data_IF_153867930952
#
_entry.id   IF_153867930952
#
_cell.length_a   1.000
_cell.length_b   1.000
_cell.length_c   1.000
_cell.angle_alpha   90.00
_cell.angle_beta   90.00
_cell.angle_gamma   90.00
#
_symmetry.space_group_name_H-M   'P 1'
#
loop_
_entity.id
_entity.type
_entity.pdbx_description
1 polymer ?
#
# COMPACT_ATOMS: atom_id res chain seq x y z
N UNK A 1 -63.47 19.66 15.69
CA UNK A 1 -64.04 20.11 14.41
C UNK A 1 -62.55 20.65 14.00
N UNK A 2 -61.40 21.69 15.20
CA UNK A 2 -60.35 22.66 14.39
C UNK A 2 -59.41 21.40 14.21
N UNK A 3 -59.06 20.21 14.21
CA UNK A 3 -57.89 19.48 13.86
C UNK A 3 -57.78 19.09 12.30
N UNK A 4 -58.89 19.09 11.86
CA UNK A 4 -59.21 18.85 10.60
C UNK A 4 -58.41 19.57 9.39
N UNK A 5 -58.36 21.41 9.59
CA UNK A 5 -57.73 22.30 8.91
C UNK A 5 -56.43 22.27 9.15
N UNK A 6 -55.59 21.25 10.05
CA UNK A 6 -53.94 21.56 10.05
C UNK A 6 -53.12 20.70 9.23
N UNK A 7 -52.21 20.97 8.52
CA UNK A 7 -51.40 20.50 7.68
C UNK A 7 -50.71 18.93 8.59
N UNK A 8 -50.25 17.95 7.91
CA UNK A 8 -49.83 16.72 9.05
C UNK A 8 -48.56 17.12 9.46
N UNK A 9 -47.38 18.10 9.21
CA UNK A 9 -46.47 18.32 10.20
C UNK A 9 -47.26 18.77 11.03
N UNK A 10 -47.95 20.27 11.49
CA UNK A 10 -48.30 20.58 12.65
C UNK A 10 -48.83 19.91 13.27
N UNK A 11 -49.67 18.67 13.09
CA UNK A 11 -50.14 17.80 13.96
C UNK A 11 -49.11 16.93 14.79
N UNK A 12 -48.40 16.54 13.97
CA UNK A 12 -46.96 15.93 14.40
C UNK A 12 -45.89 16.58 15.35
N UNK A 13 -45.69 17.96 15.17
CA UNK A 13 -45.56 18.61 16.41
C UNK A 13 -46.25 18.40 17.39
N UNK A 14 -47.44 19.17 16.98
CA UNK A 14 -48.33 19.11 18.33
C UNK A 14 -48.11 17.65 19.43
N UNK A 15 -48.38 16.60 18.55
CA UNK A 15 -48.29 15.14 18.96
C UNK A 15 -46.89 14.90 19.82
N UNK A 16 -45.75 15.30 19.52
CA UNK A 16 -44.23 15.57 19.78
C UNK A 16 -43.82 16.52 21.33
N UNK A 17 -44.43 17.23 21.01
CA UNK A 17 -44.94 18.41 22.07
C UNK A 17 -46.06 17.94 23.43
N UNK A 18 -46.56 16.79 23.11
CA UNK A 18 -47.74 16.43 24.10
C UNK A 18 -46.94 15.49 24.56
N UNK A 19 -45.89 14.44 24.34
CA UNK A 19 -45.20 13.59 24.59
C UNK A 19 -44.59 14.62 25.40
N UNK A 20 -43.20 14.94 24.97
CA UNK A 20 -42.72 16.07 25.31
C UNK A 20 -42.79 16.31 27.07
N UNK A 21 -44.43 16.74 27.16
CA UNK A 21 -44.85 17.88 28.16
C UNK A 21 -45.24 16.42 29.60
N UNK A 22 -45.27 15.37 28.93
CA UNK A 22 -45.56 14.11 29.76
C UNK A 22 -44.41 13.68 30.18
N UNK A 23 -43.08 13.80 29.32
CA UNK A 23 -41.80 13.45 29.67
C UNK A 23 -41.18 14.18 30.91
N UNK A 24 -42.03 15.58 30.64
CA UNK A 24 -40.67 16.85 31.56
C UNK A 24 -42.09 16.78 32.81
N UNK A 25 -43.40 16.84 32.89
CA UNK A 25 -44.40 17.81 33.27
C UNK A 25 -44.47 16.45 34.46
N UNK A 26 -44.92 16.78 36.17
CA UNK A 26 -45.19 15.88 37.05
C UNK A 26 -46.55 16.11 37.46
N UNK A 27 -47.54 17.06 37.25
CA UNK A 27 -48.85 17.60 37.40
C UNK A 27 -49.97 16.93 36.58
N UNK A 28 -50.24 16.39 37.41
CA UNK A 28 -51.38 14.95 37.29
C UNK A 28 -52.51 15.69 36.06
N UNK A 29 -53.15 17.34 35.71
CA UNK A 29 -53.76 18.24 35.24
C UNK A 29 -53.26 17.71 34.11
N UNK A 30 -51.95 18.46 34.05
CA UNK A 30 -51.33 18.48 32.74
C UNK A 30 -51.21 17.31 32.13
N UNK A 31 -50.54 16.08 32.39
CA UNK A 31 -50.67 14.84 32.67
C UNK A 31 -52.10 14.43 31.67
N UNK A 32 -52.80 14.47 32.42
CA UNK A 32 -54.05 13.86 32.11
C UNK A 32 -54.39 14.81 30.74
N UNK A 33 -54.40 15.97 30.84
CA UNK A 33 -54.45 16.70 29.51
C UNK A 33 -53.84 16.18 27.91
N UNK A 34 -52.38 16.01 28.19
CA UNK A 34 -51.78 15.38 27.40
C UNK A 34 -52.20 14.13 27.01
N UNK A 35 -52.34 13.11 27.72
CA UNK A 35 -52.65 11.93 27.25
C UNK A 35 -54.26 12.04 26.64
N UNK A 36 -55.11 12.74 26.92
CA UNK A 36 -56.67 12.73 26.26
C UNK A 36 -56.42 13.63 25.29
N UNK A 37 -55.56 14.95 25.12
CA UNK A 37 -55.05 15.45 23.51
C UNK A 37 -54.46 14.43 23.10
N UNK A 38 -53.45 13.34 23.04
CA UNK A 38 -52.75 12.36 22.00
C UNK A 38 -54.06 11.68 21.71
N UNK A 39 -54.65 10.94 22.63
CA UNK A 39 -55.99 10.17 22.51
C UNK A 39 -56.95 10.13 21.28
N UNK A 40 -57.11 11.35 21.51
CA UNK A 40 -57.94 12.38 20.45
C UNK A 40 -57.40 12.13 19.28
N UNK A 41 -56.36 12.74 19.13
CA UNK A 41 -55.38 12.64 17.66
C UNK A 41 -55.43 11.28 17.26
N UNK A 42 -54.97 10.17 18.45
CA UNK A 42 -54.82 8.84 17.85
C UNK A 42 -56.19 8.30 17.52
N UNK A 43 -57.34 8.70 17.62
CA UNK A 43 -58.65 8.34 16.97
C UNK A 43 -58.71 8.91 15.86
N UNK A 44 -58.45 9.69 15.07
CA UNK A 44 -58.06 10.11 14.01
C UNK A 44 -57.09 9.17 12.86
N UNK A 45 -57.87 8.18 11.91
CA UNK A 45 -57.70 7.32 11.36
C UNK A 45 -56.27 7.70 10.70
N UNK A 46 -55.62 9.10 10.36
CA UNK A 46 -54.86 9.00 9.55
C UNK A 46 -53.18 9.39 10.70
N UNK A 47 -53.81 9.80 11.93
CA UNK A 47 -52.28 10.50 12.85
C UNK A 47 -51.97 8.79 13.54
N UNK A 48 -52.52 8.22 13.15
CA UNK A 48 -52.22 6.78 14.02
C UNK A 48 -51.42 5.95 13.58
N UNK A 49 -50.79 6.42 12.13
CA UNK A 49 -49.25 6.18 11.77
C UNK A 49 -48.29 7.21 12.10
N UNK A 50 -48.39 8.31 12.62
CA UNK A 50 -47.35 8.99 13.09
C UNK A 50 -47.14 8.80 14.96
N UNK A 51 -48.31 8.62 15.80
CA UNK A 51 -48.18 8.04 16.60
C UNK A 51 -46.94 6.34 16.72
N UNK A 52 -46.89 5.56 16.02
CA UNK A 52 -46.22 4.77 16.07
C UNK A 52 -44.51 5.24 15.69
N UNK A 53 -44.18 6.48 15.24
CA UNK A 53 -43.04 6.73 15.20
C UNK A 53 -42.30 7.50 16.20
N UNK A 54 -43.19 8.14 17.36
CA UNK A 54 -43.23 8.68 18.63
C UNK A 54 -43.40 7.61 19.51
N UNK A 55 -43.81 6.61 19.77
CA UNK A 55 -44.35 5.68 20.17
C UNK A 55 -43.08 4.51 21.42
N UNK A 56 -41.51 4.67 20.62
CA UNK A 56 -40.48 4.28 21.68
C UNK A 56 -39.93 4.27 23.00
N UNK A 57 -40.61 3.59 23.64
CA UNK A 57 -40.61 4.09 24.95
C UNK A 57 -42.12 4.51 25.83
N UNK A 58 -42.45 4.94 25.24
CA UNK A 58 -44.03 5.64 25.53
C UNK A 58 -44.75 5.34 26.36
N UNK A 59 -45.18 3.46 25.81
CA UNK A 59 -45.79 2.57 26.83
C UNK A 59 -44.70 2.40 28.33
N UNK A 60 -43.87 2.76 28.56
CA UNK A 60 -43.22 2.38 29.83
C UNK A 60 -43.60 3.49 30.55
N UNK A 61 -43.25 4.83 29.74
CA UNK A 61 -43.44 5.98 30.22
C UNK A 61 -45.33 6.09 31.31
N UNK A 62 -46.13 5.80 30.61
CA UNK A 62 -47.14 5.89 30.89
C UNK A 62 -47.60 4.69 31.87
N UNK A 63 -46.97 3.74 32.14
CA UNK A 63 -47.49 2.02 32.93
C UNK A 63 -46.77 2.73 34.45
N UNK A 64 -45.57 3.55 34.59
CA UNK A 64 -44.58 3.88 35.52
C UNK A 64 -45.12 5.23 36.08
N UNK A 65 -44.97 6.13 35.38
CA UNK A 65 -45.59 7.57 35.88
C UNK A 65 -46.85 8.01 35.87
N UNK A 66 -47.23 7.55 35.21
CA UNK A 66 -48.73 8.37 35.30
C UNK A 66 -50.49 7.01 35.15
N UNK A 67 -50.10 5.94 35.80
CA UNK A 67 -51.45 5.18 36.67
C UNK A 67 -51.48 5.83 37.75
N UNK A 68 -52.23 5.43 38.18
CA UNK A 68 -52.94 5.83 39.84
C UNK A 68 -53.05 7.12 39.80
N UNK A 69 -53.32 8.03 38.88
CA UNK A 69 -53.65 9.49 38.71
C UNK A 69 -54.89 9.82 38.57
N UNK A 70 -55.96 9.21 38.44
CA UNK A 70 -57.29 9.44 38.21
C UNK A 70 -57.86 9.53 36.86
N UNK A 71 -56.80 9.04 35.95
CA UNK A 71 -57.46 8.53 34.44
C UNK A 71 -56.70 7.43 33.97
N UNK A 72 -56.32 6.54 34.67
CA UNK A 72 -56.21 5.31 34.67
C UNK A 72 -56.67 4.63 33.04
N UNK A 73 -58.19 4.74 32.90
CA UNK A 73 -58.81 4.47 31.40
C UNK A 73 -58.33 4.96 30.30
N UNK A 74 -58.05 6.30 30.89
CA UNK A 74 -57.55 6.94 29.34
C UNK A 74 -56.12 6.34 29.04
N UNK A 75 -55.04 6.11 30.23
CA UNK A 75 -54.09 5.68 30.24
C UNK A 75 -53.74 4.26 29.63
N UNK A 76 -54.83 3.18 30.27
CA UNK A 76 -55.01 2.04 29.49
C UNK A 76 -55.29 1.58 27.83
N UNK A 77 -56.37 2.55 27.93
CA UNK A 77 -56.95 2.61 26.16
C UNK A 77 -55.43 2.99 25.35
N UNK A 78 -54.68 4.25 25.72
CA UNK A 78 -53.40 4.44 24.88
C UNK A 78 -52.22 3.45 24.89
N UNK A 79 -52.19 3.23 25.90
CA UNK A 79 -51.14 1.61 26.04
C UNK A 79 -51.40 0.68 25.27
N UNK A 80 -53.26 0.42 25.08
CA UNK A 80 -53.34 -0.66 24.14
C UNK A 80 -53.54 -0.28 22.55
N UNK A 81 -53.61 0.77 22.27
CA UNK A 81 -53.47 1.27 20.93
C UNK A 81 -52.17 1.09 20.81
N UNK A 82 -50.80 1.67 21.33
CA UNK A 82 -49.54 1.41 21.15
C UNK A 82 -48.58 0.47 21.06
N UNK A 83 -49.47 -0.97 21.74
CA UNK A 83 -49.41 -2.34 21.98
C UNK A 83 -49.70 -2.69 20.80
N UNK A 84 -51.09 -2.62 20.17
CA UNK A 84 -51.68 -3.07 19.40
C UNK A 84 -51.21 -2.94 17.54
N UNK A 85 -50.00 -1.29 17.76
CA UNK A 85 -50.02 -1.06 16.27
C UNK A 85 -47.93 -1.59 16.68
N UNK A 86 -47.71 -1.60 17.40
CA UNK A 86 -45.97 -2.64 17.84
C UNK A 86 -46.40 -3.31 17.35
N UNK A 87 -47.31 -4.50 17.41
CA UNK A 87 -47.79 -6.03 16.98
C UNK A 87 -47.56 -5.84 15.57
N UNK A 88 -47.72 -4.79 14.69
CA UNK A 88 -48.21 -4.70 12.89
C UNK A 88 -46.44 -3.90 12.69
N UNK A 89 -45.25 -3.61 13.49
CA UNK A 89 -44.18 -3.72 13.22
C UNK A 89 -43.44 -5.14 13.12
N UNK A 90 -42.66 -5.96 11.67
CA UNK A 90 -42.44 -7.23 11.61
C UNK A 90 -41.33 -7.78 12.68
N UNK A 91 -41.61 -8.69 13.59
CA UNK A 91 -40.49 -9.13 14.38
C UNK A 91 -39.54 -10.08 13.21
N UNK A 92 -40.48 -10.35 12.44
CA UNK A 92 -39.76 -10.68 10.94
C UNK A 92 -38.57 -9.57 10.35
N UNK A 93 -38.46 -8.39 10.63
CA UNK A 93 -37.21 -7.53 10.45
C UNK A 93 -36.02 -7.44 11.46
N UNK A 94 -36.18 -7.95 12.35
CA UNK A 94 -35.26 -7.76 13.50
C UNK A 94 -34.62 -9.12 13.16
N UNK A 95 -35.33 -10.11 13.40
CA UNK A 95 -35.11 -11.60 12.68
C UNK A 95 -34.34 -11.75 11.88
N UNK A 96 -34.57 -11.17 10.63
CA UNK A 96 -33.76 -11.01 9.08
C UNK A 96 -32.38 -10.26 9.65
N UNK A 97 -32.94 -9.23 10.24
CA UNK A 97 -30.74 -8.18 10.53
C UNK A 97 -30.29 -8.91 11.40
N UNK A 98 -30.83 -9.80 12.48
CA UNK A 98 -30.10 -11.17 13.20
C UNK A 98 -28.80 -11.94 12.56
N UNK A 99 -29.94 -12.82 11.78
CA UNK A 99 -29.66 -13.91 10.58
C UNK A 99 -28.59 -13.17 9.38
N UNK A 100 -28.70 -12.06 8.97
CA UNK A 100 -27.84 -11.10 8.29
C UNK A 100 -26.59 -10.91 8.71
N UNK A 101 -26.70 -10.43 10.26
CA UNK A 101 -25.28 -10.47 11.07
C UNK A 101 -24.64 -11.50 11.32
N UNK A 102 -25.48 -12.95 11.67
CA UNK A 102 -24.73 -14.19 11.39
C UNK A 102 -23.75 -14.12 10.19
N UNK A 103 -24.38 -14.36 8.99
CA UNK A 103 -24.44 -14.49 7.78
C UNK A 103 -23.12 -13.96 7.19
N UNK A 104 -23.22 -12.58 7.96
CA UNK A 104 -22.02 -11.90 7.44
C UNK A 104 -20.66 -12.11 8.40
N UNK A 105 -21.01 -12.44 9.68
CA UNK A 105 -19.80 -13.02 10.78
C UNK A 105 -19.30 -14.29 10.43
N UNK A 106 -20.01 -14.98 10.06
CA UNK A 106 -19.67 -15.70 9.34
C UNK A 106 -18.55 -16.05 8.29
N UNK A 107 -18.99 -15.03 7.15
CA UNK A 107 -18.87 -14.88 5.78
C UNK A 107 -16.98 -14.31 6.11
N UNK A 108 -16.81 -13.19 7.04
CA UNK A 108 -15.72 -12.80 7.23
C UNK A 108 -14.89 -12.98 7.67
N UNK A 109 -15.36 -14.44 8.94
CA UNK A 109 -14.71 -15.16 9.66
C UNK A 109 -13.72 -16.21 8.60
N UNK A 110 -14.45 -16.73 7.71
CA UNK A 110 -14.22 -18.01 6.54
C UNK A 110 -12.94 -16.78 5.86
N UNK A 111 -12.99 -15.55 4.96
CA UNK A 111 -12.41 -14.84 4.61
C UNK A 111 -11.43 -14.73 5.12
N UNK A 112 -11.18 -14.58 6.63
CA UNK A 112 -9.70 -14.19 7.39
C UNK A 112 -9.03 -15.73 7.28
N UNK A 113 -10.20 -16.54 7.32
CA UNK A 113 -8.97 -17.86 7.89
C UNK A 113 -8.62 -18.03 6.46
N UNK A 114 -9.04 -17.89 5.43
CA UNK A 114 -8.88 -18.53 4.39
C UNK A 114 -7.44 -17.73 4.01
N UNK A 115 -7.24 -16.28 4.11
CA UNK A 115 -6.13 -15.67 3.99
C UNK A 115 -5.33 -15.73 4.85
N UNK A 116 -5.26 -16.32 6.06
CA UNK A 116 -4.09 -16.69 6.95
C UNK A 116 -3.44 -18.32 6.68
N UNK A 117 -4.45 -19.23 6.15
CA UNK A 117 -4.31 -20.37 5.46
C UNK A 117 -3.47 -19.89 4.45
N UNK A 118 -3.26 -19.29 3.26
CA UNK A 118 -2.97 -18.73 2.40
C UNK A 118 -1.61 -18.14 2.54
N UNK A 119 -1.13 -17.13 3.27
CA UNK A 119 -0.28 -16.74 3.79
C UNK A 119 0.72 -17.86 4.83
N UNK A 120 0.38 -18.53 5.57
CA UNK A 120 1.35 -19.50 5.83
C UNK A 120 1.51 -20.33 4.89
N UNK A 121 1.02 -20.70 3.74
CA UNK A 121 1.43 -21.47 2.31
C UNK A 121 2.57 -20.80 1.93
N UNK A 122 2.60 -19.15 1.78
CA UNK A 122 3.34 -18.22 1.13
C UNK A 122 4.95 -19.13 1.98
N UNK A 123 4.80 -18.30 2.80
CA UNK A 123 5.88 -18.02 3.82
C UNK A 123 6.07 -19.49 4.53
N UNK A 124 5.69 -20.83 4.30
CA UNK A 124 6.34 -21.88 4.27
C UNK A 124 6.96 -22.88 2.90
N UNK A 125 6.51 -21.32 2.29
CA UNK A 125 7.26 -21.86 0.81
C UNK A 125 8.49 -21.26 0.39
N UNK A 126 8.09 -20.04 1.45
CA UNK A 126 9.54 -19.33 1.05
C UNK A 126 10.81 -19.63 2.19
N UNK A 127 10.59 -20.12 3.63
CA UNK A 127 10.89 -20.60 4.44
C UNK A 127 11.82 -21.66 3.89
N UNK A 128 11.07 -22.43 3.36
CA UNK A 128 11.63 -24.02 2.18
C UNK A 128 12.77 -23.28 1.46
N UNK A 129 12.73 -22.48 0.59
CA UNK A 129 13.52 -21.80 -0.37
C UNK A 129 15.09 -21.09 0.40
N UNK A 130 14.39 -20.60 1.38
CA UNK A 130 15.54 -20.10 1.94
C UNK A 130 16.89 -20.93 2.56
N UNK A 131 15.95 -22.10 3.23
CA UNK A 131 16.38 -23.05 4.09
C UNK A 131 17.04 -23.77 2.35
N UNK A 132 16.71 -24.19 1.61
CA UNK A 132 17.38 -24.78 0.24
C UNK A 132 18.66 -23.92 0.18
N UNK A 133 18.60 -22.99 -0.24
CA UNK A 133 19.25 -21.75 -0.38
C UNK A 133 19.90 -21.74 0.48
N UNK A 134 20.48 -21.58 1.10
CA UNK A 134 21.67 -21.62 2.26
C UNK A 134 22.21 -23.14 2.47
N UNK A 135 21.46 -23.98 2.04
CA UNK A 135 22.23 -25.58 1.95
C UNK A 135 23.65 -25.65 0.88
N UNK A 136 22.87 -24.73 -0.61
CA UNK A 136 23.19 -24.77 -1.90
C UNK A 136 24.68 -24.40 -1.32
N UNK A 137 24.17 -23.31 -1.01
CA UNK A 137 25.86 -21.35 -0.67
C UNK A 137 26.66 -22.78 0.23
N UNK A 138 26.63 -23.46 1.30
CA UNK A 138 27.12 -23.98 2.03
C UNK A 138 28.11 -25.09 1.16
N UNK A 139 27.16 -26.15 0.41
CA UNK A 139 27.78 -27.11 -0.41
C UNK A 139 28.88 -26.53 -1.24
N UNK A 140 28.13 -25.52 -1.78
CA UNK A 140 29.07 -24.28 -3.02
C UNK A 140 30.51 -24.16 -2.40
N UNK A 141 30.26 -23.46 -1.37
CA UNK A 141 31.35 -22.96 -0.62
C UNK A 141 32.62 -24.01 -0.13
N UNK A 142 31.95 -25.51 0.02
CA UNK A 142 32.68 -26.43 0.37
C UNK A 142 33.63 -27.71 -0.96
N UNK A 143 32.41 -26.92 -1.83
CA UNK A 143 33.11 -27.83 -2.96
C UNK A 143 33.71 -26.81 -3.78
N UNK A 144 34.51 -25.59 -3.24
CA UNK A 144 34.66 -24.76 -3.88
C UNK A 144 36.63 -24.86 -2.86
N UNK A 145 35.98 -24.71 -1.45
CA UNK A 145 37.19 -25.07 -0.98
C UNK A 145 37.91 -26.23 -1.14
N UNK A 146 37.38 -26.92 -1.40
CA UNK A 146 37.82 -28.30 -2.01
C UNK A 146 38.67 -28.34 -3.23
N UNK A 147 38.12 -27.86 -4.05
CA UNK A 147 38.34 -27.72 -5.17
C UNK A 147 39.83 -26.82 -4.94
N UNK A 148 39.87 -25.80 -4.57
CA UNK A 148 41.16 -24.87 -3.91
C UNK A 148 42.34 -25.55 -3.18
N UNK A 149 41.94 -26.61 -2.11
CA UNK A 149 43.04 -27.84 -1.51
C UNK A 149 43.38 -28.45 -3.11
N UNK A 150 42.26 -29.09 -3.92
CA UNK A 150 43.38 -30.09 -4.61
C UNK A 150 44.27 -29.08 -5.87
N UNK A 151 43.47 -28.33 -5.93
CA UNK A 151 44.71 -27.29 -7.07
C UNK A 151 45.77 -26.87 -6.37
N UNK A 152 45.77 -26.57 -4.60
CA UNK A 152 47.48 -26.20 -4.51
C UNK A 152 48.21 -27.34 -4.01
N UNK A 153 47.41 -28.85 -3.57
CA UNK A 153 47.74 -30.27 -3.88
C UNK A 153 48.59 -30.19 -5.02
N UNK A 154 47.76 -30.44 -6.17
CA UNK A 154 48.77 -31.38 -7.22
C UNK A 154 49.64 -29.79 -7.99
N UNK A 155 49.58 -28.55 -7.36
CA UNK A 155 50.32 -27.58 -7.62
C UNK A 155 51.50 -27.26 -6.87
N UNK A 156 51.73 -28.68 -5.56
CA UNK A 156 53.16 -28.46 -4.34
C UNK A 156 53.30 -29.94 -5.08
N UNK A 157 52.65 -30.68 -5.68
CA UNK A 157 52.77 -31.71 -6.16
C UNK A 157 53.81 -31.53 -7.68
N UNK A 158 53.15 -31.36 -8.15
CA UNK A 158 54.04 -30.50 -9.73
C UNK A 158 55.42 -30.05 -9.36
N UNK A 159 55.85 -29.02 -8.47
CA UNK A 159 56.30 -28.33 -7.95
C UNK A 159 57.81 -29.78 -7.31
N UNK A 160 57.59 -30.28 -6.69
CA UNK A 160 58.40 -31.21 -6.37
C UNK A 160 58.75 -32.05 -7.40
N UNK A 161 58.06 -32.84 -7.81
CA UNK A 161 58.55 -33.37 -8.82
C UNK A 161 59.20 -32.63 -9.86
N UNK A 162 58.82 -31.46 -10.19
CA UNK A 162 59.68 -30.61 -11.18
C UNK A 162 61.11 -30.49 -10.36
N UNK A 163 61.33 -30.21 -9.22
CA UNK A 163 62.69 -30.04 -8.31
C UNK A 163 63.26 -31.50 -8.27
N UNK A 164 62.40 -32.58 -8.55
CA UNK A 164 63.32 -33.88 -8.00
C UNK A 164 63.62 -34.26 -9.22
N UNK A 165 63.33 -33.66 -10.65
CA UNK A 165 63.63 -34.00 -11.87
C UNK A 165 65.04 -33.29 -12.12
N UNK A 166 64.97 -31.79 -11.82
CA UNK A 166 66.15 -30.68 -12.19
C UNK A 166 67.22 -31.16 -11.20
N UNK A 167 67.06 -31.78 -9.74
CA UNK A 167 68.05 -32.27 -9.11
C UNK A 167 68.84 -33.17 -9.61
N UNK A 168 68.35 -34.16 -10.40
CA UNK A 168 68.79 -35.59 -11.26
C UNK A 168 69.40 -35.24 -12.01
N UNK A 169 68.46 -34.28 -12.66
CA UNK A 169 69.48 -33.84 -13.86
C UNK A 169 70.98 -32.85 -13.78
N UNK A 170 70.76 -32.34 -13.03
CA UNK A 170 72.14 -31.81 -12.36
C UNK A 170 72.89 -32.10 -11.89
N UNK A 171 72.82 -33.68 -11.20
CA UNK A 171 73.77 -34.88 -10.66
C UNK A 171 74.35 -35.74 -11.77
N UNK A 172 73.79 -35.63 -13.29
CA UNK A 172 74.28 -36.23 -14.32
C UNK A 172 75.35 -35.37 -15.02
N UNK A 173 74.91 -34.00 -14.83
CA UNK A 173 75.64 -32.68 -15.55
C UNK A 173 76.68 -32.78 -15.42
N UNK A 174 77.84 -32.38 -16.43
CA UNK A 174 79.38 -32.27 -16.27
C UNK A 174 79.11 -30.76 -15.59
N UNK A 175 80.53 -30.84 -14.68
CA UNK A 175 80.28 -29.47 -13.94
C UNK A 175 80.48 -27.75 -14.79
N UNK A 176 80.99 -28.14 -16.08
CA UNK A 176 81.59 -26.94 -16.85
C UNK A 176 80.10 -26.59 -17.36
N UNK A 177 78.95 -27.24 -17.96
CA UNK A 177 77.81 -27.36 -18.34
C UNK A 177 77.20 -27.24 -17.85
N UNK A 178 76.70 -26.99 -15.94
CA UNK A 178 76.06 -26.67 -15.26
C UNK A 178 75.39 -24.87 -15.16
N UNK A 179 76.63 -24.09 -15.61
CA UNK A 179 76.47 -22.59 -15.59
C UNK A 179 75.66 -21.83 -16.89
N UNK A 180 76.20 -22.66 -18.08
CA UNK A 180 75.41 -22.38 -19.51
C UNK A 180 74.04 -23.02 -19.18
N UNK A 181 73.51 -24.49 -19.02
CA UNK A 181 72.21 -24.60 -18.64
C UNK A 181 71.34 -23.66 -17.75
N UNK A 182 72.03 -23.41 -16.50
CA UNK A 182 70.99 -22.52 -15.42
C UNK A 182 70.76 -21.08 -16.41
N UNK A 183 71.54 -20.48 -17.17
CA UNK A 183 71.57 -19.03 -17.53
C UNK A 183 70.34 -19.52 -19.13
N UNK A 184 70.58 -20.72 -19.85
CA UNK A 184 69.61 -20.96 -20.17
C UNK A 184 67.88 -20.97 -19.97
N UNK A 185 68.19 -21.83 -18.54
CA UNK A 185 66.50 -22.00 -17.65
C UNK A 185 66.06 -20.12 -18.03
N UNK A 186 66.43 -19.51 -16.90
CA UNK A 186 66.65 -18.06 -16.61
C UNK A 186 66.72 -17.25 -18.23
N UNK A 187 67.13 -17.27 -19.37
CA UNK A 187 66.17 -16.92 -20.39
C UNK A 187 65.47 -17.15 -20.72
N UNK A 188 64.73 -18.25 -20.84
CA UNK A 188 63.15 -18.48 -21.16
C UNK A 188 62.34 -18.85 -20.33
N UNK A 189 62.99 -18.75 -18.85
CA UNK A 189 61.91 -18.54 -18.08
C UNK A 189 61.64 -16.80 -17.97
N UNK A 190 63.11 -15.72 -17.92
CA UNK A 190 62.28 -14.25 -18.64
C UNK A 190 61.60 -13.93 -19.64
N UNK A 191 61.76 -14.84 -20.35
CA UNK A 191 61.17 -14.93 -21.63
C UNK A 191 59.39 -15.28 -21.54
N UNK A 192 59.46 -15.99 -20.82
CA UNK A 192 57.70 -16.17 -20.39
C UNK A 192 57.46 -15.36 -19.29
N UNK A 193 57.79 -14.72 -18.19
CA UNK A 193 57.41 -13.58 -17.28
C UNK A 193 57.04 -12.52 -18.22
N UNK A 194 58.15 -12.25 -19.13
CA UNK A 194 57.38 -11.16 -20.05
C UNK A 194 56.07 -11.64 -20.58
N UNK A 195 56.18 -12.28 -20.91
CA UNK A 195 54.82 -12.67 -22.01
C UNK A 195 53.77 -12.93 -21.44
N UNK A 196 53.51 -13.22 -19.86
CA UNK A 196 52.87 -13.09 -19.01
C UNK A 196 52.13 -12.32 -18.77
N UNK A 197 53.12 -10.74 -18.24
CA UNK A 197 53.39 -9.86 -18.27
C UNK A 197 52.66 -8.79 -19.40
N UNK A 198 52.83 -8.93 -20.50
CA UNK A 198 52.06 -8.19 -21.79
C UNK A 198 50.88 -8.68 -21.99
N UNK A 199 50.56 -9.99 -21.75
CA UNK A 199 48.90 -10.53 -21.56
C UNK A 199 48.24 -9.90 -20.62
N UNK A 200 48.96 -9.83 -19.46
CA UNK A 200 48.81 -9.11 -18.04
C UNK A 200 47.82 -7.68 -18.05
N UNK A 201 49.12 -7.25 -18.90
CA UNK A 201 48.77 -5.50 -19.02
C UNK A 201 47.80 -5.17 -20.12
N UNK A 202 47.39 -6.14 -20.72
CA UNK A 202 46.66 -5.94 -22.44
C UNK A 202 45.24 -5.88 -21.88
N UNK A 203 44.94 -7.28 -20.79
CA UNK A 203 43.49 -7.53 -20.32
C UNK A 203 43.62 -6.39 -19.39
N UNK A 204 44.18 -5.79 -18.71
CA UNK A 204 43.86 -4.83 -17.76
C UNK A 204 43.26 -3.82 -18.35
N UNK A 205 43.99 -2.85 -19.37
CA UNK A 205 43.59 -2.43 -20.49
C UNK A 205 42.06 -2.62 -20.71
N UNK A 206 41.78 -3.70 -21.67
CA UNK A 206 40.74 -3.86 -22.11
C UNK A 206 39.76 -4.09 -20.90
N UNK A 207 39.78 -4.38 -19.86
CA UNK A 207 38.86 -4.50 -18.55
C UNK A 207 38.84 -3.04 -18.20
N UNK A 208 39.79 -2.23 -17.60
CA UNK A 208 39.42 -0.92 -17.88
C UNK A 208 38.55 -0.16 -18.90
N UNK A 209 38.95 -0.19 -19.91
CA UNK A 209 37.98 0.29 -21.10
C UNK A 209 37.03 -0.06 -21.12
N UNK A 210 36.18 -1.63 -21.22
CA UNK A 210 34.96 -2.19 -20.69
C UNK A 210 33.87 -1.55 -19.89
N UNK A 211 35.13 -1.55 -18.43
CA UNK A 211 34.71 -1.07 -17.19
C UNK A 211 34.09 0.70 -17.42
N UNK A 212 35.24 1.43 -18.16
CA UNK A 212 34.51 2.65 -18.41
C UNK A 212 33.10 3.09 -19.49
N UNK A 213 33.60 1.92 -20.82
CA UNK A 213 32.26 1.97 -21.58
C UNK A 213 30.95 1.43 -20.85
N UNK A 214 30.95 0.36 -20.10
CA UNK A 214 29.97 0.23 -19.44
C UNK A 214 29.22 0.80 -18.22
N UNK A 215 30.16 1.73 -17.59
CA UNK A 215 29.88 2.94 -17.06
C UNK A 215 29.41 4.37 -17.35
N UNK A 216 29.53 4.72 -18.89
CA UNK A 216 29.11 5.37 -19.80
C UNK A 216 28.00 5.49 -20.15
N UNK A 217 27.64 3.65 -20.76
CA UNK A 217 26.48 3.62 -20.86
C UNK A 217 25.33 3.53 -19.76
N UNK A 218 25.53 3.13 -18.71
CA UNK A 218 24.95 2.94 -17.45
C UNK A 218 24.28 4.52 -17.25
N UNK A 219 25.38 5.65 -17.62
CA UNK A 219 24.74 6.60 -16.97
C UNK A 219 24.26 7.50 -18.17
N UNK A 220 24.43 7.33 -19.58
CA UNK A 220 23.60 7.49 -20.68
C UNK A 220 21.92 6.99 -20.41
N UNK A 221 22.24 5.68 -20.05
CA UNK A 221 20.75 4.68 -20.13
C UNK A 221 20.04 5.70 -18.90
N UNK A 222 20.38 5.92 -17.74
CA UNK A 222 20.20 6.53 -16.76
C UNK A 222 19.71 8.00 -16.71
N UNK A 223 20.70 8.31 -17.86
CA UNK A 223 19.90 10.45 -18.42
C UNK A 223 18.96 9.97 -19.21
N UNK A 224 18.82 9.25 -20.02
CA UNK A 224 17.57 9.00 -20.73
C UNK A 224 16.34 8.74 -20.01
N UNK A 225 16.37 7.66 -19.17
CA UNK A 225 15.11 7.05 -17.79
C UNK A 225 14.88 8.51 -17.47
N UNK A 226 15.73 9.58 -16.86
CA UNK A 226 15.04 10.72 -16.05
C UNK A 226 14.51 11.61 -17.01
N UNK A 227 15.44 11.62 -18.81
CA UNK A 227 14.78 12.58 -19.57
C UNK A 227 13.29 12.63 -19.93
N UNK A 228 13.14 11.45 -20.30
CA UNK A 228 11.98 10.94 -20.35
C UNK A 228 11.06 10.98 -19.06
N UNK A 229 11.18 10.72 -18.02
CA UNK A 229 10.31 10.68 -16.89
C UNK A 229 10.07 12.54 -16.59
N UNK A 230 10.79 13.34 -17.01
CA UNK A 230 10.78 14.89 -16.90
C UNK A 230 9.72 14.92 -17.89
N UNK A 231 10.01 14.59 -19.00
CA UNK A 231 8.92 14.73 -20.53
C UNK A 231 7.63 14.47 -20.31
N UNK A 232 7.44 13.17 -19.49
CA UNK A 232 6.19 12.85 -19.16
C UNK A 232 5.55 13.83 -17.94
N UNK A 233 6.32 14.00 -16.98
CA UNK A 233 5.63 14.94 -15.93
C UNK A 233 5.78 16.22 -16.31
N UNK A 234 6.26 16.60 -17.27
CA UNK A 234 5.54 18.07 -17.85
C UNK A 234 5.08 18.05 -18.84
N UNK A 235 4.61 16.80 -19.57
CA UNK A 235 3.46 16.70 -20.38
C UNK A 235 2.11 16.02 -19.80
N UNK A 236 1.94 15.79 -18.36
CA UNK A 236 0.92 15.49 -17.24
C UNK A 236 0.58 16.72 -16.77
N UNK A 237 1.60 17.81 -16.57
CA UNK A 237 1.36 19.26 -15.96
C UNK A 237 0.62 20.06 -16.59
N UNK A 238 0.70 19.57 -18.50
CA UNK A 238 0.44 20.98 -19.12
C UNK A 238 -1.19 20.25 -19.44
N UNK A 239 -1.25 19.15 -19.65
CA UNK A 239 -2.04 18.44 -20.08
C UNK A 239 -3.42 18.89 -19.00
N UNK A 240 -3.32 18.59 -17.46
CA UNK A 240 -3.93 19.10 -16.02
C UNK A 240 -3.87 20.35 -16.15
N UNK A 241 -3.23 21.44 -16.75
CA UNK A 241 -3.13 22.69 -17.01
C UNK A 241 -4.12 23.29 -17.97
N UNK A 242 -4.18 22.49 -19.01
CA UNK A 242 -5.13 22.24 -20.00
C UNK A 242 -6.80 21.75 -19.61
N UNK A 243 -7.40 22.79 -19.55
CA UNK A 243 -8.84 22.84 -18.25
C UNK A 243 -9.58 21.74 -19.53
N UNK A 244 -10.27 21.01 -19.05
CA UNK A 244 -10.76 19.92 -19.72
C UNK A 244 -11.74 20.50 -20.81
N UNK A 245 -11.30 20.57 -22.21
CA UNK A 245 -11.87 20.42 -23.16
C UNK A 245 -13.33 19.74 -23.03
N UNK A 246 -13.44 21.00 -23.13
CA UNK A 246 -15.62 20.29 -22.73
C UNK A 246 -15.39 19.80 -24.63
N UNK A 247 -15.76 18.67 -24.60
CA UNK A 247 -15.43 18.01 -26.22
C UNK A 247 -17.24 18.59 -26.34
N UNK A 248 -17.09 19.30 -27.33
CA UNK A 248 -18.45 19.96 -27.76
C UNK A 248 -19.27 19.39 -28.18
N UNK A 249 -20.24 18.55 -27.83
CA UNK A 249 -21.17 17.89 -28.53
C UNK A 249 -22.17 18.30 -29.71
N UNK A 250 -21.48 19.12 -30.12
CA UNK A 250 -21.64 19.77 -31.53
C UNK A 250 -21.05 19.13 -32.50
N UNK A 251 -21.67 17.90 -33.52
CA UNK A 251 -22.03 17.71 -34.45
C UNK A 251 -22.47 15.85 -34.63
N UNK A 252 -23.22 15.89 -33.71
CA UNK A 252 -24.02 14.25 -34.05
C UNK A 252 -25.30 14.89 -35.37
N UNK A 253 -24.64 14.31 -36.47
CA UNK A 253 -25.95 14.76 -37.38
C UNK A 253 -26.94 13.84 -37.08
N UNK A 254 -28.21 14.72 -36.83
CA UNK A 254 -29.70 14.18 -36.78
C UNK A 254 -30.32 14.37 -35.35
N UNK A 255 -29.27 15.29 -34.13
CA UNK A 255 -29.92 15.76 -32.79
C UNK A 255 -30.15 17.05 -33.03
N UNK A 256 -31.10 17.45 -34.30
CA UNK A 256 -31.93 18.86 -34.27
C UNK A 256 -32.47 19.32 -33.06
N UNK A 257 -32.61 20.68 -32.84
CA UNK A 257 -33.64 21.14 -31.60
C UNK A 257 -34.71 20.64 -31.75
N UNK A 258 -35.37 20.60 -32.62
CA UNK A 258 -37.06 19.75 -33.05
C UNK A 258 -36.99 18.46 -32.55
N UNK A 259 -35.66 17.74 -33.19
CA UNK A 259 -35.54 16.42 -32.33
C UNK A 259 -35.04 15.79 -30.86
N UNK A 260 -34.97 16.90 -30.03
CA UNK A 260 -34.41 17.07 -29.01
C UNK A 260 -36.09 17.45 -27.81
N UNK A 261 -36.54 18.53 -28.53
CA UNK A 261 -38.07 18.55 -28.24
C UNK A 261 -39.16 17.18 -28.44
N UNK A 262 -38.76 16.60 -29.14
CA UNK A 262 -39.67 15.44 -29.40
C UNK A 262 -39.22 14.30 -28.33
N UNK A 263 -38.15 14.15 -28.62
CA UNK A 263 -37.64 13.24 -27.37
C UNK A 263 -37.90 13.51 -25.94
N UNK A 264 -37.50 14.64 -25.72
CA UNK A 264 -38.23 15.30 -24.46
C UNK A 264 -39.79 15.10 -23.43
N UNK A 265 -40.86 15.33 -25.12
CA UNK A 265 -41.98 14.99 -24.91
C UNK A 265 -42.47 13.67 -24.83
N UNK A 266 -41.81 12.82 -25.74
CA UNK A 266 -41.63 10.88 -25.24
C UNK A 266 -40.95 10.75 -23.62
N UNK A 267 -40.19 11.47 -23.49
CA UNK A 267 -39.41 11.35 -21.62
C UNK A 267 -40.79 11.57 -20.71
N UNK A 268 -41.30 12.71 -20.82
CA UNK A 268 -42.23 13.46 -20.06
C UNK A 268 -43.74 12.67 -19.82
N UNK A 269 -43.95 12.17 -21.38
CA UNK A 269 -45.59 11.33 -21.52
C UNK A 269 -45.09 10.59 -20.65
N UNK A 270 -44.21 9.35 -20.96
CA UNK A 270 -43.30 7.87 -20.25
C UNK A 270 -43.34 8.14 -18.47
N UNK A 271 -42.89 9.02 -18.27
CA UNK A 271 -42.78 9.68 -16.77
C UNK A 271 -44.27 9.96 -16.58
N UNK A 272 -45.23 10.79 -17.22
CA UNK A 272 -46.54 10.84 -16.30
C UNK A 272 -47.33 9.49 -16.87
N UNK A 273 -46.99 8.62 -17.52
CA UNK A 273 -47.64 7.27 -17.30
C UNK A 273 -47.01 6.41 -16.22
N UNK A 274 -45.93 6.48 -15.80
CA UNK A 274 -45.34 5.87 -15.28
C UNK A 274 -44.47 6.71 -13.98
N UNK A 275 -45.59 7.07 -12.86
CA UNK A 275 -45.36 7.80 -11.93
C UNK A 275 -44.24 7.17 -10.36
N UNK A 276 -42.93 6.80 -11.15
CA UNK A 276 -42.16 5.91 -10.39
C UNK A 276 -42.18 6.91 -8.80
N UNK A 277 -42.58 6.40 -7.72
CA UNK A 277 -42.73 6.84 -6.41
C UNK A 277 -41.57 6.98 -5.71
N UNK A 278 -40.58 8.19 -6.02
CA UNK A 278 -39.76 8.81 -5.38
C UNK A 278 -39.87 10.25 -5.28
N UNK A 279 -40.55 10.53 -4.02
CA UNK A 279 -39.89 11.62 -2.89
C UNK A 279 -39.84 11.17 -1.59
N UNK A 280 -39.26 9.68 -0.55
CA UNK A 280 -39.44 9.92 0.75
C UNK A 280 -38.16 8.99 0.81
N UNK A 281 -36.78 9.09 0.46
CA UNK A 281 -35.89 8.38 0.95
C UNK A 281 -34.48 9.43 1.56
N UNK A 282 -35.12 9.99 2.73
CA UNK A 282 -34.11 10.74 3.52
C UNK A 282 -33.21 9.42 4.02
N UNK A 283 -31.88 8.70 3.82
CA UNK A 283 -31.49 7.76 4.66
C UNK A 283 -31.22 6.53 3.64
N UNK A 284 -30.72 7.33 2.52
CA UNK A 284 -29.47 6.16 1.41
C UNK A 284 -28.39 6.47 1.45
N UNK A 285 -28.03 6.37 2.98
CA UNK A 285 -26.18 6.24 3.15
C UNK A 285 -25.73 4.85 2.89
N UNK A 286 -25.88 4.87 1.21
CA UNK A 286 -24.39 3.95 0.55
C UNK A 286 -24.54 3.60 -0.82
N UNK A 287 -23.94 3.20 -1.87
CA UNK A 287 -23.22 3.77 -2.79
C UNK A 287 -23.83 2.38 -3.40
N UNK A 288 -24.46 2.38 -4.36
CA UNK A 288 -25.40 1.31 -5.43
C UNK A 288 -25.13 1.69 -6.93
N UNK A 289 -23.74 1.62 -7.45
CA UNK A 289 -23.18 1.55 -8.72
C UNK A 289 -22.39 0.65 -8.94
N UNK A 290 -22.64 -0.58 -9.58
CA UNK A 290 -21.96 -1.91 -9.71
C UNK A 290 -21.04 -1.33 -11.09
N UNK A 291 -20.45 -0.31 -11.56
CA UNK A 291 -19.81 -0.24 -12.63
C UNK A 291 -18.32 0.80 -12.69
N UNK A 292 -17.19 0.00 -11.66
CA UNK A 292 -15.74 0.51 -11.70
C UNK A 292 -15.11 -0.41 -11.04
N UNK A 293 -14.62 -1.94 -11.45
CA UNK A 293 -13.22 -2.63 -11.33
C UNK A 293 -13.12 -2.57 -12.29
N UNK A 294 -12.11 -1.24 -12.44
CA UNK A 294 -10.13 -1.56 -13.29
C UNK A 294 -10.47 -0.15 -12.91
N UNK A 295 -9.76 0.22 -11.61
CA UNK A 295 -9.43 1.75 -11.48
C UNK A 295 -8.30 1.27 -9.79
N UNK A 296 -8.33 0.66 -9.46
CA UNK A 296 -7.52 0.00 -8.08
C UNK A 296 -6.10 -0.33 -7.89
N UNK A 297 -5.22 0.35 -8.96
CA UNK A 297 -3.77 0.21 -9.30
C UNK A 297 -3.08 1.69 -9.20
N UNK A 298 -4.30 3.01 -9.61
CA UNK A 298 -3.74 4.16 -9.65
C UNK A 298 -3.53 4.84 -8.21
N UNK A 299 -4.01 4.38 -7.31
CA UNK A 299 -4.20 5.28 -5.66
C UNK A 299 -3.02 5.06 -5.02
N UNK A 300 -2.27 4.13 -5.19
CA UNK A 300 -0.78 3.98 -4.56
C UNK A 300 0.27 5.33 -4.70
N UNK A 301 -0.40 6.07 -5.84
CA UNK A 301 0.90 6.80 -7.00
C UNK A 301 0.99 8.03 -5.99
N UNK A 302 -0.17 8.66 -5.36
CA UNK A 302 -0.66 9.81 -4.75
C UNK A 302 -0.34 10.06 -3.44
N UNK A 303 0.68 9.47 -2.71
CA UNK A 303 1.06 10.51 -1.46
C UNK A 303 2.20 11.50 -2.30
N UNK A 304 1.25 12.48 -1.95
CA UNK A 304 2.28 13.75 -1.81
C UNK A 304 3.45 14.19 -2.06
N UNK A 305 3.79 14.03 -3.55
CA UNK A 305 4.87 14.31 -3.16
C UNK A 305 5.59 16.06 -3.51
N UNK A 306 4.99 16.26 -1.61
CA UNK A 306 5.74 17.88 -1.51
C UNK A 306 7.33 17.87 -1.72
N UNK A 307 7.97 18.33 -2.59
CA UNK A 307 9.47 18.08 -3.07
C UNK A 307 10.11 19.29 -1.23
N UNK A 308 10.92 18.77 -1.10
CA UNK A 308 11.65 19.84 -0.19
C UNK A 308 12.35 20.73 -1.05
N UNK A 309 12.42 21.92 -0.46
CA UNK A 309 13.29 22.94 -1.58
C UNK A 309 15.16 22.33 -2.04
N UNK A 310 15.37 22.98 -2.82
CA UNK A 310 16.54 22.45 -2.99
C UNK A 310 17.64 23.20 -2.19
N UNK A 311 18.95 22.70 -2.19
CA UNK A 311 19.69 23.31 -1.07
C UNK A 311 20.18 24.72 -1.57
N UNK A 312 19.91 25.49 -2.54
CA UNK A 312 20.41 26.74 -3.33
C UNK A 312 19.42 27.54 -2.59
N UNK A 313 18.44 27.42 -1.71
CA UNK A 313 17.30 28.41 -1.36
C UNK A 313 17.69 28.12 0.38
N UNK A 314 18.83 27.73 0.60
CA UNK A 314 19.04 27.32 2.15
C UNK A 314 19.58 28.93 2.88
N UNK A 315 19.31 29.40 3.67
CA UNK A 315 19.34 30.65 4.62
C UNK A 315 20.80 30.25 5.62
N UNK A 316 21.71 30.56 5.44
CA UNK A 316 22.70 30.54 5.84
C UNK A 316 22.66 30.84 7.32
N UNK A 317 23.75 29.79 8.10
CA UNK A 317 23.65 29.43 9.30
C UNK A 317 23.46 30.06 10.50
N UNK A 318 24.00 31.19 10.60
CA UNK A 318 23.71 32.29 11.46
C UNK A 318 21.81 33.13 11.35
N UNK A 319 21.17 32.52 10.88
CA UNK A 319 19.65 32.72 10.78
C UNK A 319 18.73 31.80 10.48
N UNK A 320 18.91 30.55 11.06
CA UNK A 320 18.16 29.18 10.91
C UNK A 320 17.65 28.96 12.23
N UNK A 321 16.30 28.78 12.33
CA UNK A 321 15.35 28.89 13.09
C UNK A 321 14.64 27.28 12.97
N UNK A 322 14.32 26.56 14.66
CA UNK A 322 13.87 25.21 13.83
C UNK A 322 12.40 24.91 13.55
N UNK A 323 11.79 25.92 13.14
CA UNK A 323 10.84 26.04 12.61
C UNK A 323 11.32 25.57 10.98
N UNK A 324 12.34 26.49 10.02
CA UNK A 324 12.93 26.23 8.78
C UNK A 324 13.47 24.88 8.61
N UNK A 325 13.77 23.99 10.15
CA UNK A 325 13.96 22.98 9.62
C UNK A 325 12.92 21.71 9.38
N UNK A 326 11.96 22.33 10.05
CA UNK A 326 10.91 21.35 9.80
C UNK A 326 9.82 21.50 8.39
N UNK A 327 10.39 22.77 7.65
CA UNK A 327 10.09 22.84 6.34
C UNK A 327 10.83 21.75 5.39
N UNK A 328 11.94 21.05 5.71
CA UNK A 328 13.07 20.27 5.00
C UNK A 328 12.25 18.91 5.65
N UNK A 329 11.50 18.26 6.05
CA UNK A 329 10.76 17.04 6.44
C UNK A 329 9.69 16.87 5.78
N UNK A 330 9.87 15.37 4.75
CA UNK A 330 8.43 15.19 4.35
C UNK A 330 8.07 15.27 4.80
N UNK A 331 6.53 15.54 4.70
CA UNK A 331 5.50 15.46 5.46
C UNK A 331 4.86 14.02 5.60
N UNK A 332 5.30 12.86 4.78
CA UNK A 332 5.12 11.50 4.92
C UNK A 332 6.10 11.13 6.09
N UNK A 333 5.15 10.84 7.61
CA UNK A 333 5.73 10.19 8.67
C UNK A 333 7.28 9.01 8.74
N UNK A 334 6.57 7.67 7.33
CA UNK A 334 7.38 6.78 7.44
C UNK A 334 8.57 7.14 6.37
N UNK A 335 8.41 8.23 5.63
CA UNK A 335 9.97 8.57 4.52
C UNK A 335 10.53 9.71 5.22
N UNK A 336 10.17 10.37 6.17
CA UNK A 336 10.88 11.14 7.65
C UNK A 336 11.66 10.06 8.27
N UNK A 337 11.08 9.57 8.73
CA UNK A 337 11.68 8.39 9.90
C UNK A 337 12.47 7.61 8.76
N UNK A 338 12.87 7.14 7.40
CA UNK A 338 13.41 6.47 7.37
C UNK A 338 14.84 7.33 6.52
N UNK A 339 14.91 8.31 6.39
CA UNK A 339 15.29 9.71 6.33
C UNK A 339 16.27 9.42 7.49
N UNK A 340 15.86 9.93 8.51
CA UNK A 340 16.18 10.07 9.96
C UNK A 340 16.94 9.10 10.22
N UNK A 341 16.92 7.54 10.20
CA UNK A 341 17.56 6.42 10.17
C UNK A 341 18.46 6.51 9.42
N UNK A 342 18.74 6.80 8.35
CA UNK A 342 19.58 6.71 7.18
C UNK A 342 20.48 7.39 7.20
N UNK A 343 20.31 8.70 7.85
CA UNK A 343 20.90 9.63 8.22
C UNK A 343 22.02 9.41 9.40
N UNK A 344 21.02 8.93 10.34
CA UNK A 344 21.75 8.52 11.84
C UNK A 344 22.80 7.53 11.52
N UNK A 345 22.60 6.62 10.60
CA UNK A 345 23.64 5.44 10.19
C UNK A 345 24.74 5.84 9.39
N UNK A 346 24.13 7.03 8.51
CA UNK A 346 25.70 7.64 7.91
C UNK A 346 26.91 8.51 8.90
N UNK A 347 25.77 9.33 10.21
CA UNK A 347 26.91 9.84 10.99
C UNK A 347 27.32 8.64 12.08
N UNK A 348 26.88 7.23 12.29
CA UNK A 348 27.37 6.14 12.88
C UNK A 348 28.61 6.00 12.10
N UNK A 349 28.47 5.63 10.90
CA UNK A 349 29.64 5.25 10.26
C UNK A 349 30.66 6.67 9.67
N UNK A 350 30.12 7.70 9.80
CA UNK A 350 31.67 8.54 9.78
C UNK A 350 32.49 8.69 11.07
N UNK A 351 31.77 8.20 12.33
CA UNK A 351 32.25 7.67 13.77
C UNK A 351 33.11 7.06 13.82
N UNK A 352 33.00 5.92 12.76
CA UNK A 352 33.94 4.51 12.84
C UNK A 352 35.20 4.76 12.19
N UNK A 353 36.24 4.63 12.90
CA UNK A 353 37.68 4.41 11.80
C UNK A 353 37.65 4.19 10.61
N UNK A 354 38.03 4.60 9.82
CA UNK A 354 38.29 4.66 8.17
C UNK A 354 38.56 3.19 8.11
N UNK A 355 39.06 2.31 8.52
CA UNK A 355 39.40 1.40 7.94
C UNK A 355 38.75 0.61 8.12
N UNK A 356 37.40 0.79 8.98
CA UNK A 356 35.37 -0.06 9.25
C UNK A 356 35.24 -0.10 8.43
N UNK A 357 34.72 1.41 7.72
CA UNK A 357 34.04 1.81 6.64
C UNK A 357 34.62 1.44 5.28
N UNK A 358 35.60 0.91 5.04
CA UNK A 358 36.63 -0.07 3.99
C UNK A 358 35.60 -1.36 3.17
N UNK A 359 35.43 -2.10 4.77
CA UNK A 359 34.85 -3.55 4.80
C UNK A 359 33.57 -3.57 4.44
N UNK A 360 32.69 -2.69 4.20
CA UNK A 360 31.30 -2.23 3.69
C UNK A 360 31.45 -2.08 2.15
N UNK A 361 32.19 -1.22 1.68
CA UNK A 361 32.72 -1.00 0.38
C UNK A 361 33.58 -2.17 -0.09
N UNK A 362 33.83 -2.60 0.56
CA UNK A 362 34.39 -4.07 0.06
C UNK A 362 33.71 -5.10 -0.29
N UNK A 363 32.21 -4.96 0.42
CA UNK A 363 31.50 -5.95 0.30
C UNK A 363 30.72 -5.94 -0.84
N UNK A 364 30.49 -4.64 -1.43
CA UNK A 364 29.86 -4.49 -3.34
C UNK A 364 30.68 -4.89 -3.93
N UNK A 365 32.63 -4.61 -3.70
CA UNK A 365 33.41 -4.89 -4.87
C UNK A 365 33.73 -6.38 -4.55
N UNK A 366 33.12 -7.30 -3.34
CA UNK A 366 34.11 -8.72 -3.76
C UNK A 366 33.06 -9.50 -4.11
N UNK A 367 31.62 -9.19 -5.15
CA UNK A 367 31.40 -9.60 -5.86
C UNK A 367 31.63 -9.53 -7.23
N UNK A 368 32.73 -8.79 -7.39
CA UNK A 368 33.43 -8.95 -8.87
C UNK A 368 35.06 -9.12 -8.94
N UNK A 369 35.82 -9.06 -7.53
CA UNK A 369 37.03 -9.16 -7.22
C UNK A 369 37.18 -10.35 -6.06
N UNK A 370 36.90 -11.78 -6.57
CA UNK A 370 37.81 -12.66 -6.45
C UNK A 370 38.74 -13.01 -7.47
N UNK A 371 39.88 -12.34 -7.61
CA UNK A 371 40.83 -12.19 -8.30
C UNK A 371 42.11 -12.56 -6.92
N UNK A 372 42.54 -13.84 -6.18
CA UNK A 372 43.47 -14.68 -5.97
C UNK A 372 43.48 -15.45 -6.76
N UNK A 373 45.01 -15.28 -7.36
CA UNK A 373 45.55 -16.20 -7.94
C UNK A 373 45.43 -16.31 -9.73
N UNK A 374 45.98 -15.31 -10.34
CA UNK A 374 46.10 -15.52 -11.62
C UNK A 374 48.01 -15.82 -11.89
N UNK A 375 48.37 -16.19 -11.47
CA UNK A 375 50.00 -16.45 -11.29
C UNK A 375 50.06 -18.33 -11.78
N UNK A 376 49.11 -18.33 -12.43
CA UNK A 376 48.36 -20.00 -12.91
C UNK A 376 48.48 -19.52 -14.20
N UNK A 377 49.80 -19.42 -15.38
CA UNK A 377 50.20 -20.33 -16.05
C UNK A 377 51.59 -20.33 -16.56
N UNK A 378 52.60 -19.79 -15.73
CA UNK A 378 54.00 -20.63 -15.77
C UNK A 378 53.52 -21.90 -16.99
N UNK A 379 53.74 -22.01 -18.06
CA UNK A 379 54.28 -23.62 -18.50
C UNK A 379 55.31 -23.99 -17.38
N UNK A 380 55.07 -25.16 -17.36
CA UNK A 380 56.19 -26.33 -16.93
C UNK A 380 57.01 -26.30 -17.73
N UNK A 381 58.47 -25.83 -17.95
CA UNK A 381 59.21 -25.82 -18.39
C UNK A 381 59.40 -27.13 -19.55
N UNK A 382 59.31 -27.71 -20.57
CA UNK A 382 58.98 -28.52 -21.48
C UNK A 382 60.89 -28.58 -22.08
#
# INVERSE_FOLDING_TARGET
RLLVALSDDSVLLLLNEAVGLLAVSSDSLVGGVSIRLVLFMANQQELRRSLTSVSAGLDSLLDKDWRGRGFDPEVDQLIALIQSDTRRFPQVSLSRVRAACLIQAAWKSYQTRRRVKSLNRAVSTLQRRYRSRQQQQKEEQRWEEELKYQVCVRRQQARRKFHQKQRQLLQLLPPDQVQPYLQDCERRAAVVIQSFWRGFRERQRYNNNNNTLRHTHARQQAARTLQRAVHTLVFLRRAAMVPPTTSFWIGQNGLTDSRRAELKRQVEEHVSQHPTCYPQCFVCSRPACPVRKKLHISFYSQTFIVLPRPPSDAPPLSVVTTTDADSFLSPSGPVAVRARDSHHAALQASRLPWWRTLKETSLYKQQDVSIKEDLTNMPLFK
#
